data_IF_743370587921
#
_entry.id   IF_743370587921
#
_cell.length_a   1.000
_cell.length_b   1.000
_cell.length_c   1.000
_cell.angle_alpha   90.00
_cell.angle_beta   90.00
_cell.angle_gamma   90.00
#
_symmetry.space_group_name_H-M   'P 1'
#
loop_
_entity.id
_entity.type
_entity.pdbx_description
1 polymer ?
#
# COMPACT_ATOMS: atom_id res chain seq x y z
N UNK A 1 -46.71 25.19 -6.12
CA UNK A 1 -45.62 24.41 -7.52
C UNK A 1 -44.45 25.08 -7.66
N UNK A 2 -43.47 25.09 -7.57
CA UNK A 2 -41.87 25.90 -7.34
C UNK A 2 -42.08 25.48 -8.72
N UNK A 3 -41.81 26.10 -10.46
CA UNK A 3 -41.10 26.22 -11.34
C UNK A 3 -39.72 25.97 -11.28
N UNK A 4 -38.78 25.04 -11.33
CA UNK A 4 -37.31 25.14 -11.70
C UNK A 4 -37.31 25.80 -12.87
N UNK A 5 -36.97 27.00 -13.12
CA UNK A 5 -36.64 27.67 -14.66
C UNK A 5 -35.53 27.40 -14.90
N UNK A 6 -35.39 26.28 -16.12
CA UNK A 6 -34.26 25.88 -16.65
C UNK A 6 -33.24 27.17 -17.10
N UNK A 7 -32.59 27.07 -17.19
CA UNK A 7 -31.33 28.64 -17.33
C UNK A 7 -30.81 28.31 -18.92
N UNK A 8 -32.03 29.38 -20.39
CA UNK A 8 -31.86 29.16 -21.60
C UNK A 8 -30.59 29.14 -21.91
N UNK A 9 -29.38 28.65 -21.62
CA UNK A 9 -27.82 28.84 -22.16
C UNK A 9 -27.92 29.22 -23.43
N UNK A 10 -27.34 29.91 -24.06
CA UNK A 10 -26.86 29.98 -25.50
C UNK A 10 -26.28 28.54 -25.78
N UNK A 11 -26.04 28.07 -26.66
CA UNK A 11 -25.64 26.78 -27.55
C UNK A 11 -24.35 26.63 -27.69
N UNK A 12 -23.65 27.62 -27.54
CA UNK A 12 -22.17 27.54 -27.46
C UNK A 12 -21.86 27.41 -26.05
N UNK A 13 -22.42 28.21 -25.08
CA UNK A 13 -21.70 27.65 -23.49
C UNK A 13 -22.65 26.53 -23.35
N UNK A 14 -23.52 26.12 -23.44
CA UNK A 14 -23.90 24.62 -22.94
C UNK A 14 -23.18 23.94 -23.76
N UNK A 15 -22.59 23.77 -24.85
CA UNK A 15 -21.51 22.94 -25.41
C UNK A 15 -20.40 22.95 -24.27
N UNK A 16 -19.84 24.40 -24.70
CA UNK A 16 -18.41 24.61 -23.49
C UNK A 16 -18.72 23.82 -22.24
N UNK A 17 -20.00 24.25 -21.49
CA UNK A 17 -20.32 23.36 -20.53
C UNK A 17 -20.13 22.09 -20.21
N UNK A 18 -20.93 21.49 -21.31
CA UNK A 18 -20.37 19.84 -21.31
C UNK A 18 -19.57 19.40 -21.91
N UNK A 19 -18.55 20.12 -22.37
CA UNK A 19 -16.90 19.40 -22.97
C UNK A 19 -16.24 19.76 -21.44
N UNK A 20 -16.25 20.88 -20.72
CA UNK A 20 -15.85 21.15 -19.26
C UNK A 20 -16.34 20.14 -18.74
N UNK A 21 -17.15 19.55 -18.16
CA UNK A 21 -17.80 18.66 -17.45
C UNK A 21 -17.20 17.78 -18.27
N UNK A 22 -16.85 17.46 -18.94
CA UNK A 22 -16.70 15.77 -19.63
C UNK A 22 -15.08 15.60 -19.41
N UNK A 23 -14.20 16.81 -19.54
CA UNK A 23 -12.73 16.67 -19.85
C UNK A 23 -12.02 16.89 -18.53
N UNK A 24 -12.59 18.17 -17.52
CA UNK A 24 -12.08 18.04 -16.31
C UNK A 24 -11.79 16.66 -15.38
N UNK A 25 -12.45 16.03 -15.26
CA UNK A 25 -12.39 15.04 -14.55
C UNK A 25 -10.90 13.60 -15.48
N UNK A 26 -11.15 14.07 -16.51
CA UNK A 26 -10.15 12.93 -17.09
C UNK A 26 -8.78 13.69 -17.50
N UNK A 27 -8.89 15.01 -17.39
CA UNK A 27 -7.65 16.15 -17.25
C UNK A 27 -7.39 16.11 -15.77
N UNK A 28 -8.36 15.93 -14.91
CA UNK A 28 -7.61 15.42 -13.43
C UNK A 28 -6.93 14.05 -12.69
N UNK A 29 -7.62 13.17 -13.61
CA UNK A 29 -6.89 11.72 -13.78
C UNK A 29 -6.17 11.58 -14.36
N UNK A 30 -5.16 12.43 -15.39
CA UNK A 30 -4.33 12.27 -16.13
C UNK A 30 -3.28 12.81 -15.50
N UNK A 31 -3.47 14.02 -15.34
CA UNK A 31 -2.63 15.15 -14.46
C UNK A 31 -2.32 15.51 -13.33
N UNK A 32 -2.84 14.65 -12.37
CA UNK A 32 -2.67 14.74 -10.83
C UNK A 32 -2.45 13.28 -10.18
N UNK A 33 -1.42 13.58 -9.37
CA UNK A 33 -0.45 12.37 -8.97
C UNK A 33 -1.38 11.39 -8.12
N UNK A 34 -2.87 11.82 -7.10
CA UNK A 34 -3.88 11.32 -6.95
C UNK A 34 -4.83 10.59 -7.79
N UNK A 35 -4.83 11.44 -9.19
CA UNK A 35 -5.47 10.61 -10.09
C UNK A 35 -5.00 9.25 -11.23
N UNK A 36 -3.90 9.52 -11.17
CA UNK A 36 -3.05 8.59 -11.75
C UNK A 36 -2.92 7.28 -10.56
N UNK A 37 -2.70 7.92 -9.30
CA UNK A 37 -2.91 6.71 -8.17
C UNK A 37 -4.37 6.15 -7.86
N UNK A 38 -5.26 7.01 -8.80
CA UNK A 38 -6.71 6.47 -8.43
C UNK A 38 -7.04 4.94 -9.73
N UNK A 39 -5.88 5.79 -10.46
CA UNK A 39 -6.57 5.26 -12.12
C UNK A 39 -6.01 3.65 -11.94
N UNK A 40 -4.05 3.55 -11.56
CA UNK A 40 -3.24 2.93 -11.74
C UNK A 40 -4.37 1.60 -10.48
N UNK A 41 -4.21 1.63 -9.43
CA UNK A 41 -5.59 1.08 -8.17
C UNK A 41 -6.71 0.65 -9.39
N UNK A 42 -7.28 1.08 -9.53
CA UNK A 42 -8.62 0.85 -10.37
C UNK A 42 -8.44 -0.14 -11.40
N UNK A 43 -7.15 0.06 -12.53
CA UNK A 43 -6.44 -1.22 -13.25
C UNK A 43 -5.86 -1.89 -12.68
N UNK A 44 -5.38 -2.16 -11.85
CA UNK A 44 -5.04 -3.04 -10.63
C UNK A 44 -5.61 -4.20 -10.65
N UNK A 45 -6.94 -3.29 -9.89
CA UNK A 45 -8.35 -3.61 -9.51
C UNK A 45 -8.93 -4.47 -10.27
N UNK A 46 -9.20 -4.30 -11.54
CA UNK A 46 -9.67 -4.47 -13.30
C UNK A 46 -8.47 -6.03 -13.32
N UNK A 47 -7.20 -5.86 -13.12
CA UNK A 47 -6.41 -6.65 -13.61
C UNK A 47 -6.45 -7.64 -12.54
N UNK A 48 -7.05 -7.97 -11.77
CA UNK A 48 -7.43 -8.83 -10.87
C UNK A 48 -6.39 -9.34 -9.63
N UNK A 49 -5.57 -7.90 -9.35
CA UNK A 49 -4.45 -8.53 -8.38
C UNK A 49 -5.10 -8.25 -6.76
N UNK A 50 -4.75 -9.35 -5.90
CA UNK A 50 -5.27 -9.31 -4.71
C UNK A 50 -4.37 -8.21 -3.82
N UNK A 51 -5.64 -7.06 -3.18
CA UNK A 51 -5.15 -6.16 -1.75
C UNK A 51 -5.53 -6.73 -0.71
N UNK A 52 -3.83 -6.41 0.59
CA UNK A 52 -4.49 -6.77 1.44
C UNK A 52 -4.23 -5.03 2.32
N UNK A 53 -5.26 -5.17 3.33
CA UNK A 53 -5.19 -4.00 4.32
C UNK A 53 -5.20 -4.42 5.99
N UNK A 54 -3.98 -4.20 6.18
CA UNK A 54 -3.38 -4.33 7.41
C UNK A 54 -2.48 -3.70 8.05
N UNK A 55 -3.18 -3.10 9.74
CA UNK A 55 -2.58 -2.47 10.00
C UNK A 55 -1.68 -2.81 10.83
N UNK A 56 0.27 -2.52 10.52
CA UNK A 56 1.52 -2.98 10.78
C UNK A 56 1.54 -2.97 12.57
N UNK A 57 0.58 -2.03 13.15
CA UNK A 57 0.94 -2.01 14.62
C UNK A 57 0.03 -2.89 14.98
N UNK A 58 -1.05 -3.75 14.39
CA UNK A 58 -1.71 -4.46 14.94
C UNK A 58 -0.62 -6.02 14.88
N UNK A 59 0.12 -5.87 13.84
CA UNK A 59 1.16 -7.55 13.99
C UNK A 59 1.89 -7.70 15.43
N UNK A 60 2.43 -9.09 15.29
CA UNK A 60 2.61 -9.34 16.84
C UNK A 60 2.92 -11.10 16.72
N UNK A 61 3.40 -11.60 18.27
CA UNK A 61 3.83 -12.81 17.52
C UNK A 61 2.58 -14.27 17.91
N UNK A 62 1.12 -13.65 18.30
CA UNK A 62 0.13 -14.12 17.99
C UNK A 62 -0.11 -14.45 16.60
N UNK A 63 0.02 -13.82 15.76
CA UNK A 63 0.24 -14.02 14.33
C UNK A 63 0.51 -15.75 14.07
N UNK A 64 0.10 -16.01 13.37
CA UNK A 64 0.54 -17.95 12.97
C UNK A 64 0.14 -18.06 11.30
N UNK A 65 0.81 -18.93 10.82
CA UNK A 65 0.41 -19.29 9.40
C UNK A 65 -0.70 -19.36 8.92
N UNK A 66 -1.63 -20.26 9.57
CA UNK A 66 -3.41 -20.55 9.50
C UNK A 66 -4.18 -19.18 9.76
N UNK A 67 -3.88 -18.47 10.86
CA UNK A 67 -4.92 -17.24 11.19
C UNK A 67 -4.48 -16.64 10.27
N UNK A 68 -3.04 -15.54 9.58
CA UNK A 68 -2.97 -15.08 8.49
C UNK A 68 -3.62 -15.57 7.08
N UNK A 69 -3.47 -16.81 6.71
CA UNK A 69 -4.08 -17.17 5.71
C UNK A 69 -5.72 -17.06 5.59
N UNK A 70 -6.13 -17.63 6.80
CA UNK A 70 -7.11 -17.65 7.00
C UNK A 70 -7.86 -15.83 6.84
N UNK A 71 -7.15 -15.21 7.06
CA UNK A 71 -7.72 -13.48 7.38
C UNK A 71 -8.07 -12.95 6.04
N UNK A 72 -6.89 -13.78 5.12
CA UNK A 72 -6.76 -13.48 3.38
C UNK A 72 -6.83 -14.79 2.66
N UNK A 73 -8.28 -14.92 2.42
CA UNK A 73 -8.96 -16.29 1.49
C UNK A 73 -8.45 -16.06 0.31
N UNK A 74 -8.28 -14.78 -0.12
CA UNK A 74 -8.61 -14.59 -1.47
C UNK A 74 -7.11 -14.21 -2.50
N UNK A 75 -6.42 -14.03 -1.08
CA UNK A 75 -4.71 -13.87 -1.50
C UNK A 75 -3.91 -15.63 -1.78
N UNK A 76 -3.44 -15.65 -2.94
CA UNK A 76 -2.74 -17.20 -3.45
C UNK A 76 -1.37 -17.22 -2.13
N UNK A 77 -1.45 -17.63 -1.16
CA UNK A 77 0.32 -17.62 -0.38
C UNK A 77 0.74 -19.46 -0.79
N UNK A 78 1.89 -18.83 -1.36
CA UNK A 78 2.79 -20.02 -1.42
C UNK A 78 4.31 -20.08 0.06
N UNK A 79 3.95 -20.88 0.52
CA UNK A 79 4.30 -21.60 1.69
C UNK A 79 5.72 -22.25 1.74
N UNK A 80 6.82 -22.34 2.09
CA UNK A 80 8.13 -23.71 1.84
C UNK A 80 8.81 -23.54 3.25
N UNK A 81 9.30 -24.40 3.59
CA UNK A 81 10.02 -24.72 4.65
C UNK A 81 11.45 -24.25 4.07
N UNK A 82 11.92 -23.29 4.30
CA UNK A 82 13.30 -22.44 4.04
C UNK A 82 13.56 -21.17 5.49
N UNK A 83 15.22 -22.17 5.60
CA UNK A 83 15.73 -21.25 6.46
C UNK A 83 16.21 -20.04 6.11
N UNK A 84 15.70 -18.95 6.84
CA UNK A 84 16.26 -17.60 6.66
C UNK A 84 16.80 -16.73 8.01
N UNK A 85 17.05 -15.56 7.58
CA UNK A 85 17.50 -14.72 9.07
C UNK A 85 16.64 -14.03 10.08
N UNK A 86 14.99 -15.27 9.14
CA UNK A 86 13.74 -14.31 10.17
C UNK A 86 13.05 -15.26 10.77
N UNK A 87 13.80 -16.38 10.50
CA UNK A 87 12.67 -18.19 10.70
C UNK A 87 13.10 -19.62 9.34
N UNK A 88 12.52 -20.61 9.97
CA UNK A 88 12.57 -21.24 9.00
C UNK A 88 11.23 -21.79 7.94
N UNK A 89 10.26 -21.06 8.50
CA UNK A 89 9.34 -21.26 7.11
C UNK A 89 9.04 -19.73 6.50
N UNK A 90 8.91 -19.87 5.43
CA UNK A 90 8.58 -18.91 4.23
C UNK A 90 7.29 -18.55 3.67
N UNK A 91 6.25 -17.79 3.59
CA UNK A 91 4.81 -17.24 2.98
C UNK A 91 5.35 -16.59 2.50
N UNK A 92 4.88 -16.59 0.89
CA UNK A 92 4.90 -15.35 -0.07
C UNK A 92 3.65 -15.05 -1.13
N UNK A 93 3.45 -14.06 -1.22
CA UNK A 93 1.85 -13.77 -1.81
C UNK A 93 2.41 -12.63 -3.17
N UNK A 94 1.67 -12.82 -4.29
CA UNK A 94 1.99 -11.55 -5.34
C UNK A 94 0.46 -10.95 -4.66
N UNK A 95 1.14 -9.00 -4.66
CA UNK A 95 -0.32 -8.30 -4.81
C UNK A 95 0.14 -7.22 -5.88
N UNK A 96 -1.15 -6.97 -5.64
CA UNK A 96 -1.91 -5.72 -6.50
C UNK A 96 -1.18 -4.17 -5.82
N UNK A 97 -1.93 -4.32 -4.44
CA UNK A 97 -1.73 -3.31 -3.44
C UNK A 97 -1.71 -3.99 -1.57
N UNK A 98 -1.41 -2.91 -1.12
CA UNK A 98 -0.96 -3.19 0.23
C UNK A 98 -1.12 -1.63 1.23
N UNK A 99 -2.28 -1.78 1.86
CA UNK A 99 -2.83 -0.50 2.44
C UNK A 99 -2.91 0.69 1.35
N UNK A 100 -3.43 0.17 0.37
CA UNK A 100 -3.55 1.27 -0.78
C UNK A 100 -2.23 1.58 -1.50
N UNK A 101 -1.01 1.25 -1.01
CA UNK A 101 0.14 1.35 -1.66
C UNK A 101 0.41 0.06 -2.95
N UNK A 102 0.47 0.54 -3.83
CA UNK A 102 0.90 -0.50 -4.85
C UNK A 102 2.16 -1.32 -4.90
N UNK A 103 1.68 -2.59 -5.05
CA UNK A 103 2.66 -3.51 -4.32
C UNK A 103 3.23 -4.68 -5.20
N UNK A 104 3.84 -5.27 -5.30
CA UNK A 104 4.34 -6.67 -6.08
C UNK A 104 4.41 -7.94 -5.38
N UNK A 105 5.05 -8.19 -4.30
CA UNK A 105 4.96 -8.97 -3.81
C UNK A 105 5.04 -8.81 -2.12
N UNK A 106 5.07 -9.95 -0.67
CA UNK A 106 4.52 -9.88 0.18
C UNK A 106 5.02 -10.76 1.04
N UNK A 107 5.83 -10.85 1.59
CA UNK A 107 6.87 -12.23 2.59
C UNK A 107 6.56 -12.15 3.96
N UNK A 108 6.34 -13.15 4.60
CA UNK A 108 5.88 -13.19 5.90
C UNK A 108 6.93 -14.11 6.25
N UNK A 109 7.70 -14.35 7.49
CA UNK A 109 8.34 -14.98 7.90
C UNK A 109 8.26 -15.38 9.10
N UNK A 110 8.00 -17.22 9.34
CA UNK A 110 7.81 -17.81 10.73
C UNK A 110 9.02 -18.57 11.29
N UNK A 111 8.75 -18.60 12.49
CA UNK A 111 9.72 -19.36 13.14
C UNK A 111 9.05 -19.71 14.66
N UNK A 112 8.93 -20.90 15.04
CA UNK A 112 8.30 -21.76 16.28
C UNK A 112 6.51 -21.25 15.80
N UNK A 113 5.96 -21.65 14.50
CA UNK A 113 4.87 -20.78 14.09
C UNK A 113 4.13 -19.38 14.90
N UNK A 114 5.07 -18.71 14.63
CA UNK A 114 4.96 -17.40 15.21
C UNK A 114 5.85 -15.79 14.33
N UNK A 115 5.02 -15.02 13.68
CA UNK A 115 5.43 -14.08 12.76
C UNK A 115 6.52 -13.36 13.33
N UNK A 116 7.71 -13.71 12.55
CA UNK A 116 8.83 -12.63 12.64
C UNK A 116 9.28 -11.39 12.16
N UNK A 117 9.21 -11.70 10.86
CA UNK A 117 9.21 -10.64 9.66
C UNK A 117 8.23 -10.33 9.08
N UNK A 118 7.92 -9.51 8.08
CA UNK A 118 7.28 -9.06 7.38
C UNK A 118 7.75 -8.14 6.57
N UNK A 119 7.96 -8.54 4.78
CA UNK A 119 8.56 -7.63 4.17
C UNK A 119 7.63 -7.57 3.08
N UNK A 120 7.36 -6.14 2.56
CA UNK A 120 6.15 -5.89 1.82
C UNK A 120 6.86 -5.08 0.50
N UNK A 121 7.39 -5.51 -0.36
CA UNK A 121 7.55 -4.80 -1.79
C UNK A 121 6.94 -4.21 -2.28
N UNK A 122 6.85 -2.49 -2.73
CA UNK A 122 5.94 -1.89 -3.15
C UNK A 122 6.67 -1.70 -4.97
N UNK A 123 6.08 -1.09 -5.88
CA UNK A 123 6.25 -0.48 -7.11
C UNK A 123 7.35 0.72 -6.60
N UNK A 124 8.30 -0.06 -7.30
CA UNK A 124 9.62 1.21 -6.80
C UNK A 124 8.52 2.66 -7.68
N UNK A 125 8.14 3.20 -8.90
CA UNK A 125 7.39 4.13 -9.17
C UNK A 125 6.62 5.03 -8.41
N UNK A 126 6.48 4.62 -7.19
CA UNK A 126 5.34 5.17 -6.26
C UNK A 126 6.34 5.05 -4.83
N UNK A 127 7.73 5.43 -4.81
CA UNK A 127 8.48 5.29 -3.91
C UNK A 127 8.10 6.64 -2.90
N UNK A 128 8.02 7.95 -3.48
CA UNK A 128 7.87 9.14 -2.66
C UNK A 128 6.35 8.95 -2.21
N UNK A 129 5.50 8.68 -2.72
CA UNK A 129 4.60 7.98 -2.08
C UNK A 129 4.04 6.90 -0.72
N UNK A 130 5.08 6.01 -0.67
CA UNK A 130 5.31 5.13 0.16
C UNK A 130 6.32 6.18 1.36
N UNK A 131 7.15 6.99 1.08
CA UNK A 131 7.37 7.58 2.19
C UNK A 131 6.58 8.55 2.71
N UNK A 132 5.66 9.45 2.17
CA UNK A 132 4.80 10.48 2.39
C UNK A 132 3.79 9.46 3.58
N UNK A 133 2.96 8.19 2.97
CA UNK A 133 2.58 7.50 3.59
C UNK A 133 2.74 6.92 5.21
N UNK A 134 3.97 6.61 4.97
CA UNK A 134 4.62 6.34 6.26
C UNK A 134 4.88 7.14 7.16
N UNK A 135 5.67 8.22 7.09
CA UNK A 135 5.73 9.33 7.79
C UNK A 135 4.54 9.90 8.02
N UNK A 136 3.37 10.09 7.81
CA UNK A 136 1.56 10.35 8.21
C UNK A 136 1.85 9.44 9.43
N UNK A 137 2.11 8.13 9.15
CA UNK A 137 1.63 6.77 9.47
C UNK A 137 2.42 6.80 11.10
N UNK A 138 4.24 7.06 10.58
CA UNK A 138 4.47 6.87 12.37
C UNK A 138 4.21 8.51 12.79
N UNK A 139 3.57 9.13 12.15
CA UNK A 139 3.25 10.56 13.23
C UNK A 139 1.77 10.53 14.07
N UNK A 140 1.15 10.05 13.14
CA UNK A 140 0.11 8.89 14.12
C UNK A 140 -0.15 7.97 15.45
N UNK A 141 0.66 6.77 15.07
CA UNK A 141 1.04 5.90 15.52
C UNK A 141 1.94 5.27 15.92
N UNK A 142 3.11 6.11 15.48
CA UNK A 142 4.25 5.70 15.93
C UNK A 142 5.30 6.72 16.42
N UNK A 143 6.35 5.35 17.09
CA UNK A 143 7.10 5.93 18.19
C UNK A 143 8.86 6.00 17.50
N UNK A 144 8.73 7.14 16.77
CA UNK A 144 9.87 7.22 15.99
C UNK A 144 11.42 6.92 16.87
N UNK A 145 11.79 6.00 15.89
CA UNK A 145 13.30 5.08 16.58
C UNK A 145 14.65 6.33 16.26
N UNK A 146 14.88 6.54 14.61
CA UNK A 146 15.35 7.38 14.24
C UNK A 146 14.51 8.38 13.30
N UNK A 147 15.13 9.24 12.82
CA UNK A 147 14.88 10.57 11.93
C UNK A 147 16.23 10.35 11.30
N UNK A 148 16.94 9.76 10.95
CA UNK A 148 18.11 9.03 10.01
C UNK A 148 17.25 9.79 7.98
N UNK A 149 18.28 10.53 7.77
CA UNK A 149 17.86 11.85 6.48
C UNK A 149 17.71 10.11 5.31
N UNK A 150 17.82 8.62 5.60
CA UNK A 150 18.30 7.61 4.62
C UNK A 150 17.66 6.72 4.91
N UNK A 151 16.66 6.36 6.27
CA UNK A 151 15.98 5.47 6.74
C UNK A 151 14.64 6.41 7.44
N UNK A 152 13.11 5.59 7.62
CA UNK A 152 12.19 5.79 8.33
C UNK A 152 12.32 4.63 9.07
N UNK A 153 12.48 5.31 10.74
CA UNK A 153 12.47 3.93 11.16
C UNK A 153 11.11 4.21 12.75
N UNK A 154 10.44 3.14 13.29
CA UNK A 154 9.58 3.37 14.30
C UNK A 154 9.00 2.06 14.88
N UNK A 155 8.68 2.14 16.57
CA UNK A 155 8.40 0.97 17.01
C UNK A 155 7.18 0.58 17.01
N UNK A 156 6.45 -0.31 16.90
CA UNK A 156 5.10 -0.79 16.84
C UNK A 156 5.36 -1.55 18.72
N UNK A 157 3.95 -1.83 18.69
CA UNK A 157 4.10 -2.94 20.10
C UNK A 157 4.58 -4.05 20.50
N UNK A 158 4.35 -4.63 19.33
CA UNK A 158 5.09 -6.04 19.18
C UNK A 158 6.64 -6.01 17.69
N UNK A 159 6.69 -4.68 17.48
CA UNK A 159 7.86 -5.00 16.66
C UNK A 159 8.80 -3.41 16.41
N UNK A 160 9.68 -3.27 15.02
CA UNK A 160 10.14 -2.52 14.56
C UNK A 160 9.75 -2.21 12.85
N UNK A 161 9.27 -1.40 12.83
CA UNK A 161 9.08 -1.01 10.97
C UNK A 161 10.55 -0.16 10.64
N UNK A 162 10.78 -0.64 9.75
CA UNK A 162 11.94 0.23 8.23
C UNK A 162 11.47 0.40 6.91
N UNK A 163 11.74 1.53 6.80
CA UNK A 163 11.76 1.48 5.25
C UNK A 163 12.97 2.82 4.83
N UNK A 164 13.55 2.66 3.73
CA UNK A 164 14.35 3.74 3.16
C UNK A 164 13.74 4.74 3.10
N UNK A 165 14.04 6.33 3.09
CA UNK A 165 13.75 7.33 2.89
C UNK A 165 14.40 7.80 1.70
N UNK A 166 14.75 7.48 0.97
CA UNK A 166 15.89 7.74 0.05
C UNK A 166 15.43 6.35 -1.23
N UNK A 167 15.35 7.10 -2.38
CA UNK A 167 14.50 6.02 -3.70
C UNK A 167 16.00 4.76 -3.55
N UNK A 168 15.44 3.81 -3.66
CA UNK A 168 16.31 2.38 -3.42
C UNK A 168 16.88 2.09 -4.72
N UNK A 169 18.18 1.55 -5.00
CA UNK A 169 18.67 1.83 -6.52
C UNK A 169 18.27 0.45 -7.10
N UNK A 170 17.38 -0.82 -6.23
CA UNK A 170 17.16 -2.10 -6.34
C UNK A 170 15.36 -1.97 -6.34
N UNK A 171 14.67 -2.94 -6.91
CA UNK A 171 13.14 -2.71 -6.90
C UNK A 171 12.91 -3.71 -5.46
N UNK A 172 13.65 -4.69 -5.20
CA UNK A 172 13.22 -5.06 -3.83
C UNK A 172 13.68 -4.62 -2.76
N UNK A 173 14.83 -3.49 -2.80
CA UNK A 173 14.79 -2.32 -1.49
C UNK A 173 13.78 -1.14 -1.22
N UNK A 174 13.18 -1.45 -2.53
CA UNK A 174 11.87 -0.06 -2.35
C UNK A 174 10.85 -1.14 -1.35
N UNK A 175 11.01 -1.35 0.09
CA UNK A 175 10.37 -2.46 1.12
C UNK A 175 9.90 -1.96 2.16
N UNK A 176 8.95 -2.34 2.33
CA UNK A 176 8.61 -2.19 4.19
C UNK A 176 9.06 -3.30 4.82
N UNK A 177 9.23 -3.28 5.59
CA UNK A 177 9.73 -4.50 6.52
C UNK A 177 9.60 -4.25 8.06
N UNK A 178 8.44 -4.78 8.42
CA UNK A 178 8.15 -5.45 10.08
C UNK A 178 9.46 -6.31 10.83
N UNK A 179 9.85 -6.08 11.82
CA UNK A 179 10.68 -7.25 12.39
C UNK A 179 9.91 -7.76 14.22
N UNK A 180 10.09 -8.42 14.35
CA UNK A 180 9.34 -8.80 15.97
C UNK A 180 10.25 -8.69 16.99
N UNK A 181 9.59 -7.88 18.19
CA UNK A 181 11.14 -7.90 18.98
C UNK A 181 11.73 -9.08 19.53
#
# INVERSE_FOLDING_TARGET
>A
MSQSTVPNLPKPVRTLFLIVLVISPLYWLIMTEHGRLSYDQMMLNLFGKDTISLKIENLGADITEELFIEQFPDVEFVCEERKTKFGDRLCQASLGAFNELPSQHMSLFFSDNSLQALKVVYQLAYHDLAVEKMEIQVKAEGQPLDFSSEMIQWRTPAGVVLMNRIVPKRHEDAAILWIAK
#
